data_IF_214333962986
#
_entry.id   IF_214333962986
#
_cell.length_a   1.000
_cell.length_b   1.000
_cell.length_c   1.000
_cell.angle_alpha   90.00
_cell.angle_beta   90.00
_cell.angle_gamma   90.00
#
_symmetry.space_group_name_H-M   'P 1'
#
loop_
_entity.id
_entity.type
_entity.pdbx_description
1 polymer ?
#
# COMPACT_ATOMS: atom_id res chain seq x y z
N UNK A 1 20.56 27.06 -18.12
CA UNK A 1 19.66 26.65 -18.44
C UNK A 1 20.04 24.68 -19.05
N UNK A 2 19.73 24.09 -18.63
CA UNK A 2 19.93 22.00 -19.16
C UNK A 2 19.42 22.15 -20.07
N UNK A 3 20.33 21.66 -20.90
CA UNK A 3 20.45 21.00 -22.64
C UNK A 3 19.04 20.00 -22.35
N UNK A 4 17.74 20.07 -22.83
CA UNK A 4 17.22 18.90 -23.13
C UNK A 4 16.65 18.41 -24.50
N UNK A 5 16.74 17.16 -24.62
CA UNK A 5 17.01 16.58 -26.40
C UNK A 5 15.86 15.66 -26.29
N UNK A 6 14.54 15.73 -27.34
CA UNK A 6 13.86 15.05 -28.12
C UNK A 6 14.03 13.93 -28.20
N UNK A 7 13.64 12.33 -27.73
CA UNK A 7 14.60 11.32 -27.94
C UNK A 7 13.12 10.48 -27.90
N UNK A 8 13.39 8.60 -28.18
CA UNK A 8 12.10 7.64 -27.38
C UNK A 8 13.06 6.69 -26.75
N UNK A 9 11.90 6.58 -26.06
CA UNK A 9 11.52 5.77 -24.95
C UNK A 9 13.02 4.41 -25.43
N UNK A 10 12.70 4.30 -26.72
CA UNK A 10 13.47 3.15 -27.59
C UNK A 10 14.84 3.22 -27.59
N UNK A 11 15.24 4.95 -27.48
CA UNK A 11 16.87 5.26 -27.92
C UNK A 11 17.35 5.19 -26.39
N UNK A 12 16.23 5.17 -25.35
CA UNK A 12 17.18 4.82 -23.92
C UNK A 12 16.89 3.48 -23.34
N UNK A 13 16.51 2.61 -24.00
CA UNK A 13 16.50 1.09 -23.49
C UNK A 13 15.97 0.33 -24.53
N UNK A 14 15.87 -1.02 -24.29
CA UNK A 14 15.84 -2.29 -24.80
C UNK A 14 15.22 -3.65 -24.00
N UNK A 15 14.10 -4.30 -24.11
CA UNK A 15 13.77 -5.04 -24.09
C UNK A 15 14.61 -6.10 -23.74
N UNK A 16 14.34 -7.31 -22.78
CA UNK A 16 15.79 -8.26 -22.67
C UNK A 16 14.84 -9.68 -22.24
N UNK A 17 15.37 -10.45 -23.45
CA UNK A 17 14.53 -11.96 -23.19
C UNK A 17 15.14 -12.89 -23.03
N UNK A 18 16.49 -12.63 -22.20
CA UNK A 18 17.04 -14.15 -21.70
C UNK A 18 16.22 -15.05 -21.19
N UNK A 19 16.59 -16.42 -21.54
CA UNK A 19 16.09 -17.51 -20.96
C UNK A 19 16.73 -18.01 -19.62
N UNK A 20 16.45 -18.21 -18.10
CA UNK A 20 16.60 -18.86 -17.41
C UNK A 20 17.49 -20.14 -17.87
N UNK A 21 18.55 -20.17 -17.43
CA UNK A 21 19.59 -21.53 -17.89
C UNK A 21 19.93 -22.47 -16.72
N UNK A 22 19.55 -21.76 -15.25
CA UNK A 22 20.49 -22.04 -14.29
C UNK A 22 19.48 -23.89 -14.14
N UNK A 23 20.31 -24.26 -12.98
CA UNK A 23 20.05 -25.55 -12.20
C UNK A 23 19.82 -25.20 -10.61
N UNK A 24 19.46 -24.21 -10.11
CA UNK A 24 19.22 -23.94 -9.08
C UNK A 24 18.62 -24.76 -8.43
N UNK A 25 18.49 -25.25 -7.35
CA UNK A 25 17.43 -26.13 -6.47
C UNK A 25 16.25 -25.62 -6.32
N UNK A 26 16.10 -24.23 -5.90
CA UNK A 26 14.96 -23.30 -5.29
C UNK A 26 15.32 -21.79 -6.43
N UNK A 27 14.01 -21.70 -6.85
CA UNK A 27 14.07 -20.46 -7.91
C UNK A 27 12.47 -19.24 -6.82
N UNK A 28 13.06 -18.08 -7.39
CA UNK A 28 12.22 -17.16 -6.77
C UNK A 28 11.05 -16.96 -7.89
N UNK A 29 9.58 -17.16 -8.31
CA UNK A 29 8.98 -17.19 -9.65
C UNK A 29 8.27 -15.02 -9.23
N UNK A 30 8.59 -14.63 -10.52
CA UNK A 30 7.88 -12.72 -10.09
C UNK A 30 6.70 -13.08 -11.36
N UNK A 31 5.62 -13.03 -10.85
CA UNK A 31 4.46 -12.95 -11.84
C UNK A 31 4.18 -11.35 -12.09
N UNK A 32 3.13 -10.78 -12.97
CA UNK A 32 2.77 -9.58 -12.36
C UNK A 32 1.81 -8.75 -11.50
N UNK A 33 1.62 -9.68 -10.86
CA UNK A 33 0.68 -9.97 -9.15
C UNK A 33 2.08 -9.78 -7.98
N UNK A 34 3.25 -9.87 -8.97
CA UNK A 34 4.17 -9.93 -7.83
C UNK A 34 5.08 -8.68 -7.62
N UNK A 35 4.90 -7.34 -8.97
CA UNK A 35 5.04 -6.19 -8.93
C UNK A 35 4.54 -5.35 -8.35
N UNK A 36 4.22 -4.16 -7.85
CA UNK A 36 3.59 -3.20 -7.62
C UNK A 36 4.19 -1.68 -7.62
N UNK A 37 4.09 -0.64 -7.94
CA UNK A 37 4.43 0.62 -7.61
C UNK A 37 5.97 0.65 -7.37
N UNK A 38 6.60 0.03 -8.33
CA UNK A 38 8.04 -0.05 -7.76
C UNK A 38 8.89 -1.21 -7.32
N UNK A 39 8.15 -1.65 -6.53
CA UNK A 39 8.72 -2.95 -5.86
C UNK A 39 8.39 -4.35 -6.31
N UNK A 40 9.54 -4.98 -5.94
CA UNK A 40 8.76 -6.92 -6.27
C UNK A 40 8.19 -7.10 -4.91
N UNK A 41 7.19 -8.08 -4.70
CA UNK A 41 6.54 -8.12 -3.64
C UNK A 41 6.96 -9.18 -3.08
N UNK A 42 7.21 -10.63 -4.01
CA UNK A 42 7.07 -12.10 -3.72
C UNK A 42 8.93 -11.74 -3.99
N UNK A 43 9.47 -12.87 -2.58
CA UNK A 43 10.77 -13.15 -2.42
C UNK A 43 10.98 -14.58 -1.89
N UNK A 44 9.73 -15.27 -2.29
CA UNK A 44 9.87 -16.55 -1.67
C UNK A 44 9.83 -17.83 -2.33
N UNK A 45 10.88 -18.51 -1.88
CA UNK A 45 11.76 -19.48 -2.87
C UNK A 45 10.50 -20.92 -3.14
N UNK A 46 10.24 -21.52 -4.49
CA UNK A 46 9.88 -22.45 -4.99
C UNK A 46 10.71 -23.23 -5.53
N UNK A 47 10.49 -24.69 -5.04
CA UNK A 47 11.46 -25.93 -5.70
C UNK A 47 11.61 -25.55 -7.24
N UNK A 48 12.53 -26.01 -7.80
CA UNK A 48 12.87 -25.60 -9.57
C UNK A 48 12.40 -26.92 -9.95
N UNK A 49 11.10 -27.30 -9.89
CA UNK A 49 10.38 -28.88 -11.05
C UNK A 49 9.13 -28.27 -10.84
N UNK A 50 8.61 -28.63 -12.26
CA UNK A 50 7.65 -28.66 -13.38
C UNK A 50 6.90 -27.16 -13.15
N UNK A 51 7.66 -26.13 -13.52
CA UNK A 51 7.64 -24.81 -14.12
C UNK A 51 6.42 -24.69 -14.41
N UNK A 52 5.33 -23.65 -14.52
CA UNK A 52 4.69 -23.19 -15.12
C UNK A 52 5.44 -22.25 -16.75
N UNK A 53 4.96 -22.83 -17.72
CA UNK A 53 5.99 -22.71 -18.59
C UNK A 53 5.67 -20.69 -19.34
N UNK A 54 4.91 -20.02 -18.18
CA UNK A 54 5.40 -18.74 -18.35
C UNK A 54 5.91 -18.09 -17.62
N UNK A 55 7.29 -18.77 -17.15
CA UNK A 55 8.12 -18.07 -16.45
C UNK A 55 9.59 -18.66 -16.86
N UNK A 56 9.60 -17.42 -17.69
CA UNK A 56 11.37 -17.82 -18.49
C UNK A 56 12.14 -17.13 -18.23
N UNK A 57 11.84 -15.49 -18.23
CA UNK A 57 12.59 -14.25 -18.12
C UNK A 57 13.61 -13.91 -17.17
N UNK A 58 15.17 -13.73 -17.29
CA UNK A 58 16.14 -13.32 -16.17
C UNK A 58 16.37 -11.93 -16.48
N UNK A 59 16.72 -11.38 -15.32
CA UNK A 59 16.70 -9.59 -14.70
C UNK A 59 17.88 -9.72 -14.00
N UNK A 60 18.41 -8.66 -14.04
CA UNK A 60 19.28 -7.98 -12.92
C UNK A 60 19.54 -7.24 -12.44
N UNK A 61 20.22 -6.61 -11.28
CA UNK A 61 19.92 -4.94 -10.67
C UNK A 61 20.17 -3.68 -12.07
N UNK A 62 19.46 -2.98 -11.80
CA UNK A 62 19.38 -2.04 -12.69
C UNK A 62 18.76 -2.71 -13.79
N UNK A 63 17.56 -3.06 -13.88
CA UNK A 63 16.76 -3.45 -14.83
C UNK A 63 15.27 -3.21 -14.04
N UNK A 64 14.33 -2.81 -14.86
CA UNK A 64 13.03 -2.49 -14.84
C UNK A 64 12.46 -3.77 -15.08
N UNK A 65 11.47 -4.49 -14.25
CA UNK A 65 10.28 -5.08 -14.54
C UNK A 65 9.14 -4.22 -15.02
N UNK A 66 8.46 -4.29 -16.44
CA UNK A 66 7.12 -3.97 -16.70
C UNK A 66 5.61 -4.58 -17.13
N UNK A 67 4.57 -4.57 -16.40
CA UNK A 67 3.78 -5.41 -16.72
C UNK A 67 3.25 -4.78 -18.46
N UNK A 68 2.99 -5.73 -19.15
CA UNK A 68 2.54 -5.89 -20.39
C UNK A 68 0.86 -5.16 -20.50
N UNK A 69 0.37 -5.50 -19.45
CA UNK A 69 -0.93 -5.47 -18.84
C UNK A 69 -1.32 -4.40 -18.11
N UNK A 70 -2.95 -3.86 -18.56
CA UNK A 70 -2.73 -2.26 -18.10
C UNK A 70 -1.92 -1.74 -17.20
N UNK A 71 -1.25 -0.84 -17.81
CA UNK A 71 -0.81 0.15 -17.36
C UNK A 71 -1.17 0.94 -16.07
N UNK A 72 -2.42 0.92 -16.14
CA UNK A 72 -2.81 1.92 -15.20
C UNK A 72 -2.83 1.29 -13.89
N UNK A 73 -2.90 -0.13 -13.82
CA UNK A 73 -2.53 -1.09 -12.27
C UNK A 73 -1.19 -1.07 -11.49
N UNK A 74 -0.53 -0.04 -12.29
CA UNK A 74 1.45 0.21 -12.12
C UNK A 74 1.82 -0.90 -11.64
N UNK A 75 1.74 -1.91 -11.88
CA UNK A 75 2.67 -3.33 -12.30
C UNK A 75 4.01 -2.87 -12.49
N UNK A 76 4.54 -2.62 -12.15
CA UNK A 76 6.40 -1.95 -12.42
C UNK A 76 7.07 -2.17 -11.06
N UNK A 77 8.38 -3.01 -11.35
CA UNK A 77 9.33 -2.65 -10.50
C UNK A 77 10.88 -2.49 -10.81
N UNK A 78 11.48 -1.95 -10.08
CA UNK A 78 12.59 -0.90 -10.02
C UNK A 78 13.99 -2.10 -9.51
N UNK A 79 15.03 -2.89 -10.25
CA UNK A 79 15.39 -3.72 -9.26
C UNK A 79 16.88 -3.24 -8.78
N UNK A 80 16.37 -3.23 -7.35
CA UNK A 80 17.38 -2.39 -6.64
C UNK A 80 18.50 -3.70 -5.89
N UNK A 81 18.37 -4.80 -6.05
CA UNK A 81 18.94 -5.48 -4.84
C UNK A 81 19.97 -6.49 -6.52
N UNK A 82 21.20 -7.26 -5.87
CA UNK A 82 21.98 -7.45 -6.26
C UNK A 82 21.55 -9.36 -6.79
N UNK A 83 21.87 -9.80 -5.75
CA UNK A 83 21.13 -11.06 -5.97
C UNK A 83 19.82 -11.86 -6.72
N UNK A 84 20.08 -11.72 -8.08
CA UNK A 84 18.74 -11.84 -8.96
C UNK A 84 18.94 -13.25 -9.60
N UNK A 85 19.95 -14.00 -9.46
CA UNK A 85 20.16 -15.36 -10.30
C UNK A 85 19.11 -16.33 -10.54
N UNK A 86 18.57 -16.47 -9.37
CA UNK A 86 17.55 -17.29 -9.21
C UNK A 86 16.04 -16.67 -9.21
N UNK A 87 15.98 -15.88 -9.66
CA UNK A 87 15.09 -14.94 -10.09
C UNK A 87 13.98 -15.51 -11.24
N UNK A 88 13.09 -15.57 -11.92
CA UNK A 88 12.75 -15.90 -12.99
C UNK A 88 11.20 -14.98 -12.89
N UNK A 89 11.25 -13.98 -13.84
CA UNK A 89 10.21 -13.76 -14.05
C UNK A 89 9.49 -14.19 -15.50
N UNK A 90 7.73 -13.65 -14.92
CA UNK A 90 6.95 -13.96 -16.12
C UNK A 90 7.30 -13.47 -17.50
N UNK A 91 6.62 -14.18 -18.67
CA UNK A 91 6.92 -13.76 -19.85
C UNK A 91 6.17 -12.63 -20.05
N UNK A 92 4.92 -11.96 -19.09
CA UNK A 92 3.95 -10.91 -19.30
C UNK A 92 4.37 -9.68 -18.51
N UNK A 93 6.23 -9.69 -18.04
CA UNK A 93 6.58 -8.69 -17.52
C UNK A 93 7.66 -8.52 -18.43
N UNK A 94 7.67 -7.43 -19.20
CA UNK A 94 8.99 -6.45 -19.98
C UNK A 94 9.90 -6.29 -19.03
N UNK A 95 11.42 -6.63 -19.52
CA UNK A 95 12.52 -6.82 -18.96
C UNK A 95 13.37 -5.48 -19.64
N UNK A 96 13.26 -4.17 -18.92
CA UNK A 96 13.51 -3.22 -19.78
C UNK A 96 15.17 -3.11 -18.87
N UNK A 97 16.09 -2.72 -19.88
CA UNK A 97 17.78 -2.42 -19.56
C UNK A 97 18.20 -1.29 -20.55
N UNK A 98 18.24 -0.35 -18.86
CA UNK A 98 18.71 0.94 -19.90
C UNK A 98 19.95 1.17 -20.57
N UNK A 99 20.18 2.19 -20.99
CA UNK A 99 22.31 2.38 -22.10
C UNK A 99 22.27 3.39 -21.20
N UNK A 100 23.58 4.02 -22.13
CA UNK A 100 24.38 4.41 -21.28
C UNK A 100 23.73 6.33 -21.33
N UNK A 101 22.97 6.06 -22.22
CA UNK A 101 22.22 7.75 -22.37
C UNK A 101 21.45 8.21 -21.16
N UNK A 102 21.08 7.52 -20.34
CA UNK A 102 20.05 7.59 -19.34
C UNK A 102 20.53 6.72 -17.97
N UNK A 103 20.25 7.29 -17.02
CA UNK A 103 20.30 6.68 -15.63
C UNK A 103 19.49 5.69 -15.59
N UNK A 104 19.27 4.40 -14.97
CA UNK A 104 18.32 3.62 -14.95
C UNK A 104 17.07 4.24 -14.02
N UNK A 105 17.33 4.85 -12.67
CA UNK A 105 16.75 5.50 -11.74
C UNK A 105 15.96 6.54 -12.52
N UNK A 106 16.51 7.24 -13.26
CA UNK A 106 15.57 8.25 -14.02
C UNK A 106 14.93 8.10 -15.24
N UNK A 107 15.70 6.75 -15.73
CA UNK A 107 14.54 5.76 -16.85
C UNK A 107 13.14 5.04 -15.80
N UNK A 108 13.43 4.94 -15.04
CA UNK A 108 12.49 4.57 -13.92
C UNK A 108 11.46 5.57 -13.74
N UNK A 109 12.17 6.58 -13.06
CA UNK A 109 10.68 8.05 -12.69
C UNK A 109 10.39 8.14 -14.22
N UNK A 110 10.69 8.51 -14.92
CA UNK A 110 10.09 8.63 -16.55
C UNK A 110 8.78 8.03 -16.67
N UNK A 111 8.69 6.24 -16.33
CA UNK A 111 8.33 5.11 -16.84
C UNK A 111 7.08 5.16 -16.26
N UNK A 112 7.77 5.75 -14.59
CA UNK A 112 6.56 5.15 -13.91
C UNK A 112 6.02 6.81 -13.44
N UNK A 113 5.79 7.90 -14.36
CA UNK A 113 5.16 8.98 -14.54
C UNK A 113 3.82 9.25 -14.97
N UNK A 114 2.89 9.88 -14.62
CA UNK A 114 1.41 9.32 -14.58
C UNK A 114 1.47 9.83 -16.35
N UNK A 115 2.04 11.06 -16.90
CA UNK A 115 2.13 11.14 -18.16
C UNK A 115 2.16 9.43 -19.44
N UNK A 116 3.31 8.93 -18.76
CA UNK A 116 3.47 7.86 -19.47
C UNK A 116 2.66 6.70 -19.06
N UNK A 117 2.35 6.76 -18.18
CA UNK A 117 1.12 5.71 -17.80
C UNK A 117 -0.41 5.58 -18.13
N UNK A 118 -0.78 6.96 -18.47
CA UNK A 118 -1.76 7.56 -18.89
C UNK A 118 -1.68 6.89 -20.50
N UNK A 119 -0.82 7.58 -20.94
CA UNK A 119 -0.62 7.35 -22.12
C UNK A 119 -0.77 5.84 -23.16
N UNK A 120 0.06 5.25 -22.34
CA UNK A 120 -0.11 3.58 -22.34
C UNK A 120 -1.06 3.21 -22.28
N UNK A 121 -1.66 3.04 -20.90
CA UNK A 121 -3.25 3.08 -20.75
C UNK A 121 -3.96 3.35 -22.17
N UNK A 122 -4.20 4.61 -22.18
CA UNK A 122 -5.17 5.15 -23.65
C UNK A 122 -4.50 4.45 -24.84
N UNK A 123 -3.48 4.11 -25.32
CA UNK A 123 -3.01 3.25 -26.29
C UNK A 123 -3.21 1.42 -26.22
N UNK A 124 -3.35 1.27 -25.11
CA UNK A 124 -3.80 -0.13 -24.50
C UNK A 124 -5.49 -0.40 -25.07
N UNK A 125 -6.17 0.76 -24.76
CA UNK A 125 -7.47 0.57 -24.57
C UNK A 125 -7.74 0.70 -26.25
N UNK A 126 -7.02 1.51 -26.69
CA UNK A 126 -7.60 1.80 -28.46
C UNK A 126 -7.18 0.44 -29.08
N UNK A 127 -6.03 -0.35 -28.91
CA UNK A 127 -5.76 -1.74 -29.17
C UNK A 127 -6.87 -2.31 -28.88
N UNK A 128 -7.32 -2.67 -27.86
CA UNK A 128 -8.06 -3.79 -27.37
C UNK A 128 -8.85 -3.54 -25.92
N UNK A 129 -10.08 -3.15 -25.85
CA UNK A 129 -10.94 -2.53 -25.22
C UNK A 129 -11.13 -3.57 -23.95
N UNK A 130 -11.13 -5.10 -24.16
CA UNK A 130 -11.51 -5.82 -23.51
C UNK A 130 -10.30 -6.49 -22.97
N UNK A 131 -9.17 -6.63 -23.48
CA UNK A 131 -8.20 -7.14 -22.68
C UNK A 131 -6.64 -5.98 -22.78
N UNK A 132 -6.82 -4.75 -22.52
CA UNK A 132 -5.71 -3.99 -22.21
C UNK A 132 -4.53 -4.11 -22.12
N UNK A 133 -3.41 -4.16 -23.23
CA UNK A 133 -1.95 -4.46 -23.42
C UNK A 133 -1.18 -4.29 -24.02
N UNK A 134 0.28 -3.76 -23.75
CA UNK A 134 1.39 -2.80 -24.47
C UNK A 134 2.19 -4.29 -25.18
N UNK A 135 2.95 -3.63 -26.00
CA UNK A 135 4.45 -4.13 -25.98
C UNK A 135 5.09 -3.23 -26.17
N UNK A 136 6.92 -3.69 -25.97
CA UNK A 136 8.17 -2.57 -25.93
C UNK A 136 8.10 -2.34 -27.35
N UNK A 137 7.49 -2.62 -28.82
CA UNK A 137 7.72 -2.05 -29.83
C UNK A 137 6.54 -1.36 -30.97
N UNK A 138 5.62 -1.74 -30.05
CA UNK A 138 4.41 -0.99 -30.96
C UNK A 138 3.83 0.35 -29.85
N UNK A 139 3.88 0.50 -28.48
CA UNK A 139 3.46 1.40 -27.91
C UNK A 139 4.90 1.64 -26.96
N UNK A 140 5.22 1.23 -26.23
CA UNK A 140 6.71 1.89 -25.07
C UNK A 140 7.64 2.60 -25.96
N UNK A 141 8.36 1.64 -26.70
CA UNK A 141 9.56 1.92 -27.58
C UNK A 141 9.43 3.54 -28.69
N UNK A 142 8.10 3.87 -29.17
CA UNK A 142 8.29 5.01 -30.05
C UNK A 142 7.83 6.08 -29.30
N UNK A 143 7.35 6.17 -28.04
CA UNK A 143 6.84 7.33 -27.47
C UNK A 143 8.26 8.13 -27.08
N UNK A 144 7.78 9.29 -27.35
CA UNK A 144 8.45 10.75 -27.77
C UNK A 144 8.89 11.38 -26.24
N UNK A 145 9.47 11.43 -25.26
CA UNK A 145 10.43 11.91 -24.24
C UNK A 145 10.94 13.21 -24.41
N UNK A 146 11.27 13.94 -23.16
CA UNK A 146 12.52 14.72 -23.18
C UNK A 146 13.99 14.58 -22.54
N UNK A 147 15.28 14.37 -22.73
CA UNK A 147 16.10 14.32 -21.67
C UNK A 147 16.64 14.55 -21.98
N UNK A 148 17.21 15.24 -20.70
CA UNK A 148 18.37 16.47 -19.45
C UNK A 148 19.55 15.85 -19.93
N UNK A 149 20.73 16.29 -19.91
CA UNK A 149 21.98 16.37 -19.54
C UNK A 149 21.67 15.26 -18.11
N UNK A 150 23.33 14.51 -17.95
CA UNK A 150 23.05 13.78 -16.75
C UNK A 150 23.48 13.97 -15.64
N UNK A 151 23.83 15.25 -15.25
CA UNK A 151 24.10 16.21 -13.94
C UNK A 151 22.81 16.35 -13.70
N UNK A 152 21.82 16.75 -14.80
CA UNK A 152 20.19 17.42 -14.43
C UNK A 152 19.77 15.80 -13.94
N UNK A 153 19.82 14.95 -14.76
CA UNK A 153 19.30 13.53 -14.30
C UNK A 153 19.48 13.33 -12.82
N UNK A 154 21.06 13.36 -12.52
CA UNK A 154 21.35 12.94 -11.59
C UNK A 154 20.53 13.84 -10.27
N UNK A 155 20.66 14.79 -10.24
CA UNK A 155 19.69 16.09 -9.16
C UNK A 155 18.34 15.65 -9.30
N UNK A 156 17.63 15.59 -10.51
CA UNK A 156 16.44 15.10 -10.30
C UNK A 156 16.43 13.47 -9.84
N UNK A 157 16.89 12.58 -9.89
CA UNK A 157 16.84 11.69 -9.19
C UNK A 157 17.28 11.60 -7.50
N UNK A 158 18.30 12.26 -7.45
CA UNK A 158 18.56 12.48 -5.67
C UNK A 158 16.99 13.31 -4.88
N UNK A 159 16.66 14.23 -5.71
CA UNK A 159 15.19 14.67 -5.26
C UNK A 159 14.16 14.06 -4.69
N UNK A 160 14.04 13.15 -5.69
CA UNK A 160 13.18 11.92 -6.00
C UNK A 160 13.65 11.07 -4.80
N UNK A 161 14.72 10.29 -4.75
CA UNK A 161 14.67 9.53 -4.24
C UNK A 161 15.29 10.12 -2.60
N UNK A 162 15.75 10.76 -1.97
CA UNK A 162 15.15 11.64 -1.16
C UNK A 162 13.37 11.41 -0.44
N UNK A 163 12.60 11.55 -1.01
CA UNK A 163 11.34 12.00 -1.07
C UNK A 163 10.90 10.14 -0.52
N UNK A 164 11.60 9.46 -1.46
CA UNK A 164 10.84 8.07 -1.29
C UNK A 164 11.35 7.56 -0.46
N UNK A 165 13.13 7.79 0.23
CA UNK A 165 13.36 7.13 0.98
C UNK A 165 12.96 7.49 2.34
N UNK A 166 12.39 9.10 2.49
CA UNK A 166 11.95 9.63 3.84
C UNK A 166 10.25 9.05 4.14
N UNK A 167 9.78 8.91 3.06
CA UNK A 167 8.56 7.47 2.83
C UNK A 167 8.92 6.55 3.49
N UNK A 168 9.46 5.56 3.01
CA UNK A 168 10.12 3.97 3.04
C UNK A 168 10.59 4.72 4.72
N UNK A 169 11.25 5.31 4.87
CA UNK A 169 11.74 5.14 6.93
C UNK A 169 10.50 5.53 7.73
N UNK A 170 9.40 6.25 7.16
CA UNK A 170 8.72 6.63 8.11
C UNK A 170 7.34 5.09 8.28
N UNK A 171 7.49 4.55 7.19
CA UNK A 171 6.83 2.93 6.97
C UNK A 171 7.65 1.68 7.67
N UNK A 172 9.18 2.20 8.26
CA UNK A 172 9.28 0.77 8.90
C UNK A 172 9.14 1.85 10.35
N UNK A 173 9.72 2.77 10.30
CA UNK A 173 9.42 3.06 11.62
C UNK A 173 7.93 2.63 12.23
N UNK A 174 7.28 3.02 11.47
CA UNK A 174 5.70 2.48 11.64
C UNK A 174 5.31 1.19 12.24
N UNK A 175 6.03 0.49 11.23
CA UNK A 175 5.96 -0.88 11.48
C UNK A 175 6.39 -1.33 12.85
N UNK A 176 7.60 -1.10 13.34
CA UNK A 176 8.57 -1.25 14.55
C UNK A 176 7.58 -0.18 15.35
N UNK A 177 7.04 0.57 15.45
CA UNK A 177 5.99 0.94 16.56
C UNK A 177 4.68 0.11 17.12
N UNK A 178 4.53 -0.33 15.53
CA UNK A 178 2.98 -1.21 16.16
C UNK A 178 3.37 -2.58 16.64
N UNK A 179 4.49 -2.86 16.16
CA UNK A 179 5.00 -4.29 16.99
C UNK A 179 5.47 -4.16 18.03
N UNK A 180 5.99 -2.84 18.27
CA UNK A 180 6.45 -2.73 20.06
C UNK A 180 5.16 -2.44 20.61
N UNK A 181 4.04 -1.73 20.08
CA UNK A 181 2.75 -1.70 21.02
C UNK A 181 1.73 -2.58 21.66
N UNK A 182 2.14 -3.72 20.49
CA UNK A 182 1.63 -5.30 20.61
C UNK A 182 2.20 -6.38 20.88
N UNK A 183 3.20 -5.95 21.63
CA UNK A 183 4.38 -6.91 22.42
C UNK A 183 4.28 -6.38 23.78
N UNK A 184 4.12 -4.89 24.12
CA UNK A 184 3.83 -4.16 25.37
C UNK A 184 2.20 -4.86 25.49
N UNK A 185 1.65 -4.66 25.06
CA UNK A 185 -0.17 -5.34 25.04
C UNK A 185 0.14 -6.89 25.76
N UNK A 186 0.88 -7.58 24.47
CA UNK A 186 1.01 -8.96 25.02
C UNK A 186 1.62 -9.08 26.89
N UNK A 187 2.70 -8.38 27.12
CA UNK A 187 3.27 -8.26 28.17
C UNK A 187 2.30 -7.91 29.14
N UNK A 188 1.57 -6.91 28.79
CA UNK A 188 1.27 -6.47 30.10
C UNK A 188 -0.41 -6.99 30.50
N UNK A 189 -1.09 -7.36 29.81
CA UNK A 189 -2.33 -8.12 29.83
C UNK A 189 -2.81 -9.27 29.45
N UNK A 190 -1.93 -10.00 28.80
CA UNK A 190 -2.00 -11.68 28.57
C UNK A 190 -0.94 -12.21 29.24
N UNK A 191 0.47 -12.11 29.12
CA UNK A 191 1.62 -12.32 29.63
C UNK A 191 1.16 -12.60 31.54
N UNK A 192 1.19 -11.35 31.72
CA UNK A 192 0.98 -10.84 32.75
C UNK A 192 -0.37 -10.59 33.57
N UNK A 193 -1.98 -10.92 33.17
CA UNK A 193 -2.26 -11.03 33.32
C UNK A 193 -3.23 -11.17 35.00
N UNK A 194 -3.49 -10.42 35.51
CA UNK A 194 -3.60 -10.80 37.04
C UNK A 194 -5.02 -11.43 37.41
N UNK A 195 -5.16 -12.64 38.60
CA UNK A 195 -6.20 -13.43 38.94
C UNK A 195 -7.25 -12.13 39.07
N UNK A 196 -7.31 -11.20 39.73
CA UNK A 196 -7.92 -10.13 40.06
C UNK A 196 -8.88 -9.64 39.12
N UNK A 197 -8.46 -9.46 38.24
CA UNK A 197 -9.18 -8.43 37.24
C UNK A 197 -10.07 -9.22 36.74
N UNK A 198 -11.17 -8.42 36.14
CA UNK A 198 -12.74 -8.28 36.01
C UNK A 198 -12.73 -9.39 34.73
N UNK A 199 -13.61 -10.51 34.92
CA UNK A 199 -14.30 -10.78 33.64
C UNK A 199 -15.43 -10.16 32.76
N UNK A 200 -15.40 -9.42 31.86
CA UNK A 200 -15.88 -8.51 30.94
C UNK A 200 -16.28 -9.17 29.62
N UNK A 201 -16.67 -7.76 29.08
CA UNK A 201 -17.11 -8.31 27.89
C UNK A 201 -16.57 -7.55 26.77
N UNK A 202 -16.45 -7.09 25.40
CA UNK A 202 -16.40 -5.48 24.84
C UNK A 202 -16.59 -4.65 24.72
N UNK A 203 -18.67 -4.97 25.03
CA UNK A 203 -19.73 -3.89 25.53
C UNK A 203 -18.76 -3.14 26.82
N UNK A 204 -18.60 -3.84 27.92
CA UNK A 204 -18.31 -3.32 28.87
C UNK A 204 -16.80 -1.71 28.90
N UNK A 205 -15.95 -1.99 27.91
CA UNK A 205 -15.23 -0.65 27.99
C UNK A 205 -15.03 -0.29 26.31
N UNK A 206 -16.42 -0.87 25.45
CA UNK A 206 -16.00 0.47 24.30
C UNK A 206 -17.58 0.28 23.89
N UNK A 207 -17.65 1.36 22.96
CA UNK A 207 -19.27 1.87 22.66
C UNK A 207 -19.22 1.46 20.97
N UNK A 208 -20.00 0.07 20.46
CA UNK A 208 -19.65 -0.28 19.28
C UNK A 208 -20.74 0.27 17.84
N UNK A 209 -20.41 0.93 16.88
CA UNK A 209 -21.48 1.25 15.90
C UNK A 209 -21.11 0.19 14.79
N UNK A 210 -22.52 -0.55 14.68
CA UNK A 210 -22.43 -0.90 13.42
C UNK A 210 -22.25 -0.38 12.42
N UNK A 211 -22.06 -0.18 11.29
CA UNK A 211 -21.71 0.34 10.15
C UNK A 211 -23.46 0.37 8.71
N UNK A 212 -24.38 1.58 8.57
CA UNK A 212 -25.29 1.28 7.66
C UNK A 212 -24.68 2.48 6.06
N UNK A 213 -24.62 1.49 4.78
CA UNK A 213 -24.20 2.12 4.17
C UNK A 213 -25.59 3.27 3.67
N UNK A 214 -25.28 4.57 3.49
CA UNK A 214 -26.09 5.57 2.56
C UNK A 214 -26.54 5.01 1.21
N UNK A 215 -27.64 5.98 0.65
CA UNK A 215 -28.01 5.71 -0.68
C UNK A 215 -26.88 5.76 -1.67
N UNK A 216 -27.20 4.60 -2.68
CA UNK A 216 -26.07 4.73 -3.81
C UNK A 216 -25.91 6.30 -4.51
N UNK A 217 -27.04 6.59 -4.56
CA UNK A 217 -27.34 8.23 -5.39
C UNK A 217 -26.75 9.09 -4.94
N UNK A 218 -26.18 8.80 -3.46
CA UNK A 218 -25.10 10.27 -2.61
C UNK A 218 -23.68 9.60 -2.98
N UNK A 219 -23.44 9.52 -3.33
CA UNK A 219 -22.06 8.56 -3.53
C UNK A 219 -21.53 9.61 -4.16
N UNK A 220 -19.95 9.92 -3.97
CA UNK A 220 -19.27 10.57 -5.09
C UNK A 220 -17.84 10.88 -5.25
N UNK A 221 -16.92 10.95 -6.00
CA UNK A 221 -15.27 11.01 -5.78
C UNK A 221 -14.56 12.60 -5.87
N UNK A 222 -15.68 13.39 -6.18
CA UNK A 222 -15.14 14.70 -6.09
C UNK A 222 -15.25 15.57 -4.87
N UNK A 223 -15.35 14.62 -3.65
CA UNK A 223 -14.91 15.31 -2.23
C UNK A 223 -16.16 16.04 -1.85
N UNK A 224 -17.22 15.86 -2.31
CA UNK A 224 -18.74 16.52 -1.78
C UNK A 224 -19.04 15.81 -0.53
N UNK A 225 -19.31 16.36 0.64
CA UNK A 225 -19.80 15.67 1.77
C UNK A 225 -19.13 14.99 2.82
N UNK A 226 -19.30 14.06 3.67
CA UNK A 226 -18.49 13.27 4.15
C UNK A 226 -17.93 11.87 3.70
N UNK A 227 -16.45 12.04 4.42
CA UNK A 227 -15.52 10.47 4.21
C UNK A 227 -16.60 9.49 3.97
N UNK A 228 -16.64 8.82 3.27
CA UNK A 228 -17.51 7.20 3.09
C UNK A 228 -16.77 5.86 3.18
N UNK A 229 -16.61 5.70 3.76
CA UNK A 229 -15.94 3.69 3.98
C UNK A 229 -17.15 2.74 3.77
N UNK A 230 -17.23 2.01 2.58
CA UNK A 230 -18.19 0.78 2.72
C UNK A 230 -17.75 -0.02 3.10
N UNK A 231 -16.58 -0.30 3.21
CA UNK A 231 -15.81 -1.65 3.87
C UNK A 231 -14.50 -1.66 3.85
N UNK A 232 -13.44 -2.68 4.24
CA UNK A 232 -12.31 -3.06 4.28
C UNK A 232 -11.56 -2.82 3.05
N UNK A 233 -12.20 -2.60 1.75
CA UNK A 233 -11.03 -2.33 0.22
C UNK A 233 -10.45 -1.07 0.38
N UNK A 234 -10.82 -0.17 0.94
CA UNK A 234 -9.81 1.24 1.08
C UNK A 234 -8.73 0.83 2.71
N UNK A 235 -8.72 -0.22 3.78
CA UNK A 235 -7.88 -0.24 4.47
C UNK A 235 -6.48 -0.12 3.92
N UNK A 236 -5.60 0.35 4.31
CA UNK A 236 -4.08 0.51 3.98
C UNK A 236 -3.43 0.04 5.77
N UNK A 237 -2.40 0.36 5.89
CA UNK A 237 -1.38 -0.23 6.77
C UNK A 237 -2.24 0.11 8.30
N UNK A 238 -2.51 1.22 8.57
CA UNK A 238 -3.13 1.72 9.89
C UNK A 238 -4.41 3.13 9.60
N UNK A 239 -4.37 3.55 8.45
CA UNK A 239 -5.55 4.48 8.24
C UNK A 239 -5.98 4.16 6.86
N UNK A 240 -7.62 3.91 6.55
CA UNK A 240 -7.61 3.91 5.28
C UNK A 240 -7.47 5.12 3.87
N UNK A 241 -7.20 4.40 3.11
CA UNK A 241 -6.91 5.51 1.78
C UNK A 241 -8.54 6.21 1.46
N UNK A 242 -8.56 7.46 1.69
CA UNK A 242 -10.05 8.54 0.87
C UNK A 242 -10.31 7.70 -0.69
N UNK A 243 -11.42 7.93 -0.87
CA UNK A 243 -11.56 7.56 -1.84
C UNK A 243 -13.11 7.93 -2.21
N UNK A 244 -13.96 7.54 -1.54
CA UNK A 244 -15.58 8.25 -1.69
C UNK A 244 -15.74 8.87 -0.69
N UNK A 245 -17.23 9.93 -0.97
CA UNK A 245 -17.90 10.68 -0.22
C UNK A 245 -19.20 10.40 -0.44
N UNK A 246 -20.11 10.99 0.96
CA UNK A 246 -21.59 10.91 0.68
C UNK A 246 -21.95 12.26 1.66
N UNK A 247 -23.07 12.27 0.37
CA UNK A 247 -24.22 13.79 1.30
C UNK A 247 -25.06 13.53 1.69
N UNK A 248 -25.19 12.32 2.53
CA UNK A 248 -25.80 11.76 3.07
C UNK A 248 -25.59 10.71 4.27
N UNK A 249 -24.62 11.07 5.36
CA UNK A 249 -24.08 10.16 6.02
C UNK A 249 -25.31 9.26 6.91
N UNK A 250 -25.09 8.22 7.33
CA UNK A 250 -25.74 7.35 8.14
C UNK A 250 -24.99 6.82 9.63
N UNK A 251 -24.19 6.73 9.34
CA UNK A 251 -23.34 6.20 10.82
C UNK A 251 -21.95 6.65 10.64
N UNK A 252 -21.79 7.19 11.71
CA UNK A 252 -20.14 7.85 11.91
C UNK A 252 -19.36 7.25 12.56
N UNK A 253 -18.39 7.23 12.63
CA UNK A 253 -17.18 7.00 13.43
C UNK A 253 -16.20 8.19 13.74
N UNK A 254 -15.94 8.59 14.79
CA UNK A 254 -15.04 9.80 15.15
C UNK A 254 -13.85 9.04 14.22
N UNK A 255 -12.84 10.83 14.63
CA UNK A 255 -11.70 10.67 14.59
C UNK A 255 -11.03 9.53 15.42
N UNK A 256 -9.73 8.52 15.15
CA UNK A 256 -9.37 7.41 16.10
C UNK A 256 -10.40 6.43 16.41
N UNK A 257 -11.12 6.30 15.82
CA UNK A 257 -12.06 5.02 16.44
C UNK A 257 -11.39 3.76 15.49
N UNK A 258 -11.25 2.38 16.50
CA UNK A 258 -10.87 1.57 15.88
C UNK A 258 -11.97 0.66 14.68
N UNK A 259 -11.78 0.96 13.14
CA UNK A 259 -12.25 0.59 12.40
C UNK A 259 -12.21 -1.04 12.13
N UNK A 260 -13.54 -1.72 12.26
CA UNK A 260 -12.92 -3.22 11.92
C UNK A 260 -14.15 -3.93 10.97
N UNK A 261 -13.65 -4.94 10.23
CA UNK A 261 -14.73 -5.56 8.94
C UNK A 261 -15.60 -6.01 9.89
N UNK A 262 -16.84 -6.57 9.73
CA UNK A 262 -17.78 -7.28 9.74
C UNK A 262 -18.25 -8.08 8.71
N UNK A 263 -17.53 -8.25 7.22
CA UNK A 263 -18.08 -9.29 6.74
C UNK A 263 -16.80 -9.63 6.07
N UNK A 264 -16.92 -10.91 5.97
CA UNK A 264 -15.87 -11.77 5.59
C UNK A 264 -14.28 -10.98 4.35
N UNK A 265 -13.66 -10.88 4.65
CA UNK A 265 -13.17 -11.63 6.17
C UNK A 265 -13.21 -10.57 7.43
N UNK A 266 -13.33 -11.04 8.02
CA UNK A 266 -14.03 -10.60 9.71
C UNK A 266 -12.77 -10.01 10.34
N UNK A 267 -12.70 -8.65 11.18
CA UNK A 267 -11.78 -8.68 12.03
C UNK A 267 -10.27 -7.93 11.48
N UNK A 268 -10.39 -7.89 10.17
CA UNK A 268 -9.51 -7.26 9.76
C UNK A 268 -9.33 -4.97 10.23
N UNK A 269 -8.55 -4.74 11.10
CA UNK A 269 -8.41 -4.09 11.45
C UNK A 269 -7.91 -2.42 10.66
N UNK A 270 -8.60 -1.18 11.16
CA UNK A 270 -8.12 0.11 10.65
C UNK A 270 -8.48 1.00 12.19
N UNK A 271 -7.80 2.35 11.87
CA UNK A 271 -8.30 3.39 12.35
C UNK A 271 -8.61 4.47 11.80
N UNK A 272 -9.49 4.97 11.87
CA UNK A 272 -10.67 6.29 11.51
C UNK A 272 -9.96 7.70 11.33
N UNK A 273 -9.16 7.94 10.08
CA UNK A 273 -7.73 8.98 10.91
C UNK A 273 -8.82 10.41 11.10
N UNK A 274 -9.94 10.43 10.45
CA UNK A 274 -10.96 11.73 10.63
C UNK A 274 -12.46 11.17 11.02
N UNK A 275 -13.09 12.01 11.22
CA UNK A 275 -14.83 11.97 11.27
C UNK A 275 -15.43 10.79 10.03
N UNK A 276 -15.99 9.82 10.12
CA UNK A 276 -16.12 9.60 8.48
C UNK A 276 -17.64 9.01 9.11
N UNK A 277 -18.19 8.76 7.75
CA UNK A 277 -19.00 7.76 7.31
C UNK A 277 -19.02 6.45 7.39
N UNK A 278 -19.56 5.14 7.74
CA UNK A 278 -19.29 4.04 7.54
C UNK A 278 -20.58 2.60 7.43
N UNK A 279 -19.85 2.05 6.38
CA UNK A 279 -21.13 1.27 5.15
C UNK A 279 -21.17 -0.15 6.27
N UNK A 280 -22.45 -1.04 5.49
CA UNK A 280 -22.65 -2.35 6.21
C UNK A 280 -21.29 -3.46 6.54
N UNK A 281 -20.14 -3.06 5.43
CA UNK A 281 -19.24 -4.14 5.80
C UNK A 281 -18.41 -3.50 6.81
N UNK A 282 -18.12 -2.72 7.82
CA UNK A 282 -17.72 -2.09 9.20
C UNK A 282 -18.44 -2.06 10.25
N UNK A 283 -17.41 -1.89 11.73
CA UNK A 283 -18.42 -1.04 12.74
C UNK A 283 -16.75 -0.10 12.71
N UNK A 284 -17.42 0.56 13.94
CA UNK A 284 -16.41 1.67 14.66
C UNK A 284 -16.57 1.18 15.92
N UNK A 285 -15.65 1.23 17.01
CA UNK A 285 -15.33 0.77 18.28
C UNK A 285 -14.44 2.10 18.79
N UNK A 286 -15.42 2.20 19.72
CA UNK A 286 -14.78 3.71 20.64
C UNK A 286 -14.52 3.63 22.11
N UNK A 287 -13.52 4.19 22.98
CA UNK A 287 -13.35 4.09 24.05
C UNK A 287 -14.13 5.00 24.73
N UNK A 288 -14.78 3.71 26.16
CA UNK A 288 -15.78 4.64 26.80
C UNK A 288 -15.39 5.15 27.87
N UNK A 289 -13.68 4.71 27.80
CA UNK A 289 -12.91 5.53 29.33
C UNK A 289 -11.55 6.49 28.74
N UNK A 290 -11.64 6.53 27.45
CA UNK A 290 -10.76 7.47 26.49
C UNK A 290 -9.28 6.38 26.66
N UNK A 291 -9.59 4.80 26.51
CA UNK A 291 -8.19 4.57 26.62
C UNK A 291 -8.43 3.80 25.02
N UNK A 292 -8.52 4.83 24.10
CA UNK A 292 -8.34 4.53 23.20
C UNK A 292 -7.10 3.12 22.03
N UNK A 293 -6.10 2.86 22.98
CA UNK A 293 -4.94 1.97 22.55
C UNK A 293 -5.21 0.87 22.96
N UNK A 294 -5.48 1.12 24.21
CA UNK A 294 -6.22 -0.40 24.90
C UNK A 294 -7.26 -0.86 23.68
N UNK A 295 -8.55 -0.20 23.61
CA UNK A 295 -9.31 -0.77 22.84
C UNK A 295 -9.00 -1.38 21.08
N UNK A 296 -7.88 -0.59 20.65
CA UNK A 296 -7.71 -1.17 19.51
C UNK A 296 -6.23 -2.47 19.62
N UNK A 297 -5.68 -2.48 20.63
CA UNK A 297 -4.45 -3.90 20.73
C UNK A 297 -5.62 -5.12 21.23
N UNK A 298 -6.64 -4.70 21.96
CA UNK A 298 -7.61 -5.81 22.33
C UNK A 298 -8.02 -6.60 21.20
N UNK A 299 -8.69 -5.44 20.32
CA UNK A 299 -9.20 -6.06 18.73
C UNK A 299 -8.10 -6.99 18.18
N UNK A 300 -6.58 -6.33 18.36
CA UNK A 300 -5.78 -6.89 17.83
C UNK A 300 -5.04 -8.37 18.53
N UNK A 301 -5.57 -8.50 19.78
CA UNK A 301 -5.77 -9.75 20.64
C UNK A 301 -6.60 -10.46 20.40
N UNK A 302 -7.68 -10.14 20.10
CA UNK A 302 -8.94 -11.14 19.55
C UNK A 302 -9.36 -11.85 18.09
N UNK A 303 -8.20 -11.14 17.51
CA UNK A 303 -7.99 -11.87 16.10
C UNK A 303 -8.33 -13.06 15.99
N UNK A 304 -7.65 -14.25 16.89
CA UNK A 304 -8.11 -15.50 16.59
C UNK A 304 -9.71 -15.97 16.88
N UNK A 305 -10.01 -15.12 17.66
CA UNK A 305 -11.65 -15.32 18.16
C UNK A 305 -12.64 -15.38 17.07
N UNK A 306 -11.84 -13.79 16.42
CA UNK A 306 -12.98 -13.18 15.19
C UNK A 306 -12.41 -14.29 14.16
N UNK A 307 -11.74 -14.94 13.32
CA UNK A 307 -11.31 -15.33 12.39
C UNK A 307 -12.32 -16.95 12.48
N UNK A 308 -13.11 -17.09 13.66
CA UNK A 308 -14.21 -18.14 13.61
C UNK A 308 -15.18 -17.42 12.59
N UNK A 309 -16.01 -16.16 12.92
CA UNK A 309 -16.89 -15.66 12.40
C UNK A 309 -16.07 -15.49 10.18
N UNK A 310 -14.89 -16.28 9.63
CA UNK A 310 -15.11 -15.83 8.63
C UNK A 310 -15.87 -16.99 7.35
N UNK A 311 -16.92 -18.11 8.35
CA UNK A 311 -16.95 -19.10 7.72
C UNK A 311 -16.35 -20.35 6.79
N UNK A 312 -16.81 -21.13 6.77
CA UNK A 312 -16.11 -21.93 5.66
C UNK A 312 -16.83 -22.72 4.49
N UNK A 313 -16.35 -23.02 3.78
CA UNK A 313 -16.44 -22.84 1.71
C UNK A 313 -16.99 -22.29 1.20
N UNK A 314 -17.99 -21.98 0.41
CA UNK A 314 -18.71 -20.90 0.15
C UNK A 314 -19.84 -19.71 0.69
N UNK A 315 -19.90 -20.09 2.25
CA UNK A 315 -21.08 -19.23 2.79
C UNK A 315 -19.83 -18.18 3.40
N UNK A 316 -19.82 -16.43 3.01
CA UNK A 316 -19.67 -15.53 3.71
C UNK A 316 -19.58 -15.14 4.89
N UNK A 317 -18.79 -15.26 5.66
CA UNK A 317 -18.88 -15.08 6.90
C UNK A 317 -19.12 -13.45 7.22
N UNK A 318 -20.19 -13.68 8.58
CA UNK A 318 -20.09 -12.23 9.40
C UNK A 318 -20.18 -12.10 10.46
N UNK A 319 -19.87 -10.69 11.04
CA UNK A 319 -20.63 -10.87 12.73
C UNK A 319 -21.18 -9.87 12.80
N UNK A 320 -22.41 -10.11 13.75
CA UNK A 320 -23.55 -9.45 14.11
C UNK A 320 -23.00 -8.62 15.65
N UNK A 321 -23.92 -7.37 15.99
CA UNK A 321 -23.54 -6.51 16.76
C UNK A 321 -23.46 -7.35 18.64
N UNK A 322 -24.33 -8.23 18.50
CA UNK A 322 -24.30 -9.16 19.49
C UNK A 322 -22.89 -10.09 19.48
N UNK A 323 -22.87 -10.63 18.61
CA UNK A 323 -21.75 -11.49 18.97
C UNK A 323 -20.34 -10.26 18.96
N UNK A 324 -19.91 -9.27 18.75
CA UNK A 324 -19.12 -8.57 18.64
C UNK A 324 -19.33 -7.67 20.29
N UNK A 325 -20.45 -7.51 20.59
CA UNK A 325 -20.57 -6.62 21.69
C UNK A 325 -20.02 -8.01 23.24
N UNK A 326 -20.78 -9.18 22.90
CA UNK A 326 -20.24 -10.34 23.90
C UNK A 326 -19.08 -10.80 23.97
N UNK A 327 -17.91 -10.26 22.85
CA UNK A 327 -16.89 -11.07 22.71
C UNK A 327 -16.19 -11.11 24.50
N UNK A 328 -15.45 -12.28 24.94
CA UNK A 328 -14.96 -11.96 26.25
C UNK A 328 -13.70 -11.49 26.33
N UNK A 329 -13.13 -10.35 27.17
CA UNK A 329 -12.30 -9.85 27.99
C UNK A 329 -12.13 -9.70 29.51
N UNK A 330 -11.06 -9.40 29.70
CA UNK A 330 -10.16 -8.75 30.80
C UNK A 330 -10.36 -7.27 30.82
N UNK A 331 -10.96 -6.88 31.82
CA UNK A 331 -10.72 -5.96 32.68
C UNK A 331 -9.95 -5.53 33.68
N UNK A 332 -8.84 -4.98 32.89
CA UNK A 332 -7.76 -4.29 34.39
C UNK A 332 -8.27 -3.24 35.00
N UNK A 333 -7.88 -3.05 35.66
CA UNK A 333 -7.68 -1.53 36.39
C UNK A 333 -7.62 -0.55 35.76
N UNK A 334 -7.76 1.04 35.91
CA UNK A 334 -8.29 2.32 35.64
C UNK A 334 -6.72 2.80 35.91
N UNK A 335 -5.60 2.25 36.90
CA UNK A 335 -4.13 2.82 37.04
C UNK A 335 -3.56 1.93 35.56
N UNK A 336 -3.90 0.85 35.67
CA UNK A 336 -3.32 -0.53 34.74
C UNK A 336 -3.74 0.26 33.18
N UNK A 337 -4.70 0.89 32.58
CA UNK A 337 -4.95 0.97 31.36
C UNK A 337 -3.95 2.82 31.38
N UNK A 338 -4.33 3.46 32.68
CA UNK A 338 -3.61 4.88 32.66
C UNK A 338 -1.91 4.55 32.04
N UNK A 339 -1.74 3.51 32.35
CA UNK A 339 0.23 2.95 32.36
C UNK A 339 0.00 3.10 30.74
N UNK A 340 -0.72 1.99 30.47
CA UNK A 340 -0.43 1.27 29.02
C UNK A 340 -0.59 2.74 28.01
N UNK A 341 -1.61 3.69 28.20
CA UNK A 341 -2.37 4.55 27.14
C UNK A 341 -0.97 5.42 27.28
N UNK A 342 -0.52 6.01 28.77
CA UNK A 342 0.74 6.71 29.10
C UNK A 342 2.10 6.16 27.98
N UNK A 343 2.30 5.29 27.77
CA UNK A 343 3.52 4.43 26.82
C UNK A 343 2.96 4.37 25.84
N UNK A 344 1.52 4.01 24.84
CA UNK A 344 1.37 3.17 23.59
C UNK A 344 0.84 4.37 22.79
N UNK A 345 0.00 5.24 23.51
CA UNK A 345 -0.79 6.40 22.77
C UNK A 345 0.67 7.30 21.90
N UNK A 346 1.39 7.94 22.44
CA UNK A 346 2.43 8.75 21.86
C UNK A 346 3.09 7.78 20.62
N UNK A 347 3.04 6.56 20.90
CA UNK A 347 3.75 5.47 19.99
C UNK A 347 2.29 5.85 18.04
N UNK A 348 1.61 5.54 18.64
CA UNK A 348 0.29 5.82 17.82
C UNK A 348 -0.06 7.16 17.08
N UNK A 349 0.42 8.26 18.09
CA UNK A 349 0.31 9.47 17.21
C UNK A 349 1.32 9.37 16.65
N UNK A 350 2.67 8.75 16.92
CA UNK A 350 3.81 9.15 15.26
C UNK A 350 3.50 8.35 14.70
N UNK A 351 3.14 7.15 14.33
CA UNK A 351 2.33 6.80 13.22
C UNK A 351 1.31 7.49 12.65
N UNK A 352 0.65 7.98 13.11
CA UNK A 352 -0.54 9.07 12.56
C UNK A 352 0.40 10.60 11.68
N UNK A 353 1.32 11.15 12.87
CA UNK A 353 2.11 11.97 11.86
C UNK A 353 2.98 11.30 10.88
N UNK A 354 3.42 10.39 11.09
CA UNK A 354 4.42 9.76 9.89
C UNK A 354 3.22 9.15 8.63
N UNK A 355 2.24 9.01 8.64
CA UNK A 355 1.18 8.78 7.85
C UNK A 355 1.28 10.15 7.36
N UNK A 356 0.60 11.09 8.16
CA UNK A 356 0.04 12.46 7.69
C UNK A 356 1.36 13.05 6.78
N UNK A 357 2.50 13.14 7.08
CA UNK A 357 3.56 13.26 6.52
C UNK A 357 4.17 12.48 5.36
N UNK A 358 4.01 10.94 5.07
CA UNK A 358 3.47 10.11 3.95
C UNK A 358 2.56 10.92 2.94
N UNK A 359 1.39 11.07 3.12
CA UNK A 359 0.66 12.16 2.26
C UNK A 359 0.92 13.26 2.13
N UNK A 360 2.05 13.80 2.28
CA UNK A 360 2.03 15.13 2.03
C UNK A 360 3.21 15.06 0.86
N UNK A 361 4.49 14.23 1.78
CA UNK A 361 5.46 14.04 0.71
C UNK A 361 5.16 12.97 -0.81
N UNK A 362 4.05 11.99 -0.80
CA UNK A 362 3.49 12.02 -1.90
C UNK A 362 3.11 12.54 -3.02
N UNK A 363 2.17 13.83 -2.36
CA UNK A 363 1.29 14.60 -3.03
C UNK A 363 2.42 15.50 -3.56
N UNK A 364 3.57 16.22 -2.64
CA UNK A 364 4.91 16.97 -3.27
C UNK A 364 5.54 15.86 -4.60
N UNK A 365 5.83 14.69 -4.35
CA UNK A 365 6.60 13.66 -5.15
C UNK A 365 5.24 13.49 -6.08
N UNK A 366 4.48 13.46 -6.40
CA UNK A 366 3.57 13.89 -7.53
C UNK A 366 3.34 14.95 -8.22
N UNK A 367 3.31 16.33 -7.99
CA UNK A 367 3.58 17.31 -8.10
C UNK A 367 4.54 17.49 -8.83
N UNK A 368 5.87 17.07 -8.05
CA UNK A 368 6.96 17.49 -8.66
C UNK A 368 7.61 16.67 -10.17
N UNK A 369 7.12 15.69 -9.73
CA UNK A 369 7.13 14.67 -10.92
C UNK A 369 7.29 14.99 -12.29
N UNK A 370 5.96 15.59 -12.73
CA UNK A 370 5.61 15.93 -14.35
C UNK A 370 6.60 16.86 -14.37
N UNK A 371 6.70 18.18 -13.24
CA UNK A 371 7.50 19.23 -13.53
C UNK A 371 8.89 19.21 -13.84
N UNK A 372 9.17 18.08 -12.90
CA UNK A 372 11.39 17.69 -12.65
C UNK A 372 11.33 17.34 -14.40
N UNK A 373 10.08 16.00 -14.98
CA UNK A 373 10.43 15.66 -16.16
C UNK A 373 10.19 16.15 -17.85
N UNK A 374 9.61 17.35 -17.34
CA UNK A 374 9.84 18.49 -18.33
C UNK A 374 10.52 19.53 -18.52
N UNK A 375 11.44 19.59 -17.89
CA UNK A 375 12.43 21.04 -17.53
C UNK A 375 11.84 21.81 -17.11
N UNK A 376 10.35 22.20 -17.13
CA UNK A 376 9.92 23.05 -16.50
C UNK A 376 9.82 23.58 -14.48
N UNK A 377 10.85 22.69 -14.24
CA UNK A 377 11.84 23.18 -13.01
C UNK A 377 13.58 23.46 -13.19
N UNK A 378 13.84 23.90 -13.14
CA UNK A 378 14.81 23.98 -13.49
C UNK A 378 15.64 23.68 -11.73
N UNK A 379 16.84 22.48 -11.97
CA UNK A 379 17.36 21.94 -10.75
C UNK A 379 18.54 22.21 -10.48
N UNK A 380 19.11 23.02 -11.63
CA UNK A 380 20.72 23.26 -11.65
C UNK A 380 21.49 24.43 -10.54
N UNK A 381 20.24 24.75 -9.34
CA UNK A 381 21.13 25.93 -8.28
C UNK A 381 20.55 25.04 -7.32
N UNK A 382 20.21 23.89 -7.46
CA UNK A 382 20.02 22.82 -6.20
C UNK A 382 20.98 21.78 -5.58
N UNK A 383 21.60 22.34 -4.35
CA UNK A 383 22.77 22.11 -4.07
C UNK A 383 22.30 20.14 -3.38
N UNK A 384 23.03 19.56 -4.00
CA UNK A 384 22.78 17.70 -3.75
C UNK A 384 24.18 16.86 -3.02
#
# INVERSE_FOLDING_TARGET
MAEWIECSIGDLCSTISDTYKGNDEYVVLVNTSDVLEGKVLNHETVANKNLKGQFKKTFKRDDILYSEIRPANKRFAYIDFENTSNYIASTKLMVLRHNEKVLPEYLFALLKSNYVIAELQHLAETRSGTFPQITFSSELAPMKVFLPDKDTQIRIVSILSSIEQKIDKNNEINNNLEQQAQAIYQQMFIDNARSNWAEGTLSDIADITMGQSPSGSSYNEDGTGTIFFQGRAEFGFRFPSVRLYTTEPKRMARSNDTLMSVRAPVGDLNVAHTDCCIGRGLAAIHSKSNHQSFVLYTMFSLKKQLDVFNGEGTVFGSINRNSLNDMPILIPSDDILDEFERIVAPMDLTIRNNYDENCRLQDIRDTLLPRLMSGELDVSDIDI
#
